data_IF_415924284245
#
_entry.id   IF_415924284245
#
_cell.length_a   1.000
_cell.length_b   1.000
_cell.length_c   1.000
_cell.angle_alpha   90.00
_cell.angle_beta   90.00
_cell.angle_gamma   90.00
#
_symmetry.space_group_name_H-M   'P 1'
#
loop_
_entity.id
_entity.type
_entity.pdbx_description
1 polymer ?
#
# COMPACT_ATOMS: atom_id res chain seq x y z
N UNK A 1 -31.75 -1.35 -0.20
CA UNK A 1 -31.38 -2.13 -0.47
C UNK A 1 -31.18 -1.85 -2.03
N UNK A 2 -32.20 -1.29 -3.04
CA UNK A 2 -31.70 -0.45 -4.27
C UNK A 2 -30.52 0.23 -4.04
N UNK A 3 -29.94 0.72 -3.43
CA UNK A 3 -29.11 1.97 -3.32
C UNK A 3 -27.79 0.92 -2.85
N UNK A 4 -27.85 0.39 -2.11
CA UNK A 4 -26.48 -1.10 -2.11
C UNK A 4 -26.03 -1.91 -3.25
N UNK A 5 -26.94 -1.98 -4.34
CA UNK A 5 -27.04 -3.08 -5.18
C UNK A 5 -26.33 -1.40 -6.31
N UNK A 6 -26.85 -0.69 -6.67
CA UNK A 6 -26.63 -0.06 -7.21
C UNK A 6 -24.98 1.15 -7.42
N UNK A 7 -24.19 0.88 -5.63
CA UNK A 7 -23.32 1.49 -5.56
C UNK A 7 -22.49 0.27 -5.53
N UNK A 8 -22.95 -0.99 -5.35
CA UNK A 8 -21.73 -2.15 -5.78
C UNK A 8 -21.36 -1.61 -7.46
N UNK A 9 -22.80 -2.42 -8.16
CA UNK A 9 -22.60 -2.11 -9.83
C UNK A 9 -21.62 -0.83 -10.49
N UNK A 10 -21.71 0.42 -9.71
CA UNK A 10 -20.82 1.69 -10.22
C UNK A 10 -19.35 1.20 -9.36
N UNK A 11 -19.24 0.44 -8.44
CA UNK A 11 -17.36 0.17 -8.04
C UNK A 11 -17.43 -0.79 -9.14
N UNK A 12 -18.05 -1.95 -9.44
CA UNK A 12 -17.48 -2.75 -10.84
C UNK A 12 -17.56 -1.80 -11.63
N UNK A 13 -18.40 -1.40 -12.02
CA UNK A 13 -17.86 -0.61 -13.96
C UNK A 13 -16.82 0.19 -13.74
N UNK A 14 -16.54 0.87 -12.23
CA UNK A 14 -15.14 1.47 -12.12
C UNK A 14 -14.06 0.85 -12.24
N UNK A 15 -14.04 -0.68 -11.85
CA UNK A 15 -12.99 -1.37 -11.95
C UNK A 15 -12.87 -2.00 -12.95
N UNK A 16 -13.52 -2.40 -14.01
CA UNK A 16 -13.41 -2.70 -15.41
C UNK A 16 -12.91 -1.58 -16.28
N UNK A 17 -12.86 -0.21 -16.05
CA UNK A 17 -12.30 0.28 -16.99
C UNK A 17 -10.66 0.48 -17.25
N UNK A 18 -10.34 -0.14 -18.28
CA UNK A 18 -9.12 -0.86 -18.77
C UNK A 18 -8.42 0.88 -19.63
N UNK A 19 -7.96 1.59 -18.57
CA UNK A 19 -7.27 2.80 -19.03
C UNK A 19 -6.27 1.98 -19.82
N UNK A 20 -5.83 2.66 -20.74
CA UNK A 20 -5.05 2.32 -21.98
C UNK A 20 -3.73 2.87 -21.33
N UNK A 21 -2.80 2.01 -20.64
CA UNK A 21 -1.81 2.14 -19.90
C UNK A 21 -0.33 1.72 -20.98
N UNK A 22 0.14 3.23 -21.41
CA UNK A 22 1.45 4.23 -22.44
C UNK A 22 2.25 3.35 -20.90
N UNK A 23 3.27 2.62 -21.38
CA UNK A 23 4.25 2.45 -20.68
C UNK A 23 5.39 3.12 -20.28
N UNK A 24 5.43 4.28 -19.64
CA UNK A 24 5.99 4.93 -19.22
C UNK A 24 7.80 4.62 -19.10
N UNK A 25 8.38 3.58 -19.09
CA UNK A 25 9.40 3.00 -19.06
C UNK A 25 9.94 3.38 -17.26
N UNK A 26 9.06 2.89 -15.82
CA UNK A 26 9.03 3.80 -14.87
C UNK A 26 10.38 2.65 -14.20
N UNK A 27 10.01 1.15 -14.46
CA UNK A 27 10.53 -0.05 -14.21
C UNK A 27 12.53 0.04 -15.00
N UNK A 28 13.24 -0.83 -14.59
CA UNK A 28 14.29 -1.03 -15.40
C UNK A 28 14.10 -2.51 -16.62
N UNK A 29 14.65 -2.26 -17.77
CA UNK A 29 14.99 -2.76 -18.72
C UNK A 29 15.06 -4.16 -18.04
N UNK A 30 14.53 -5.58 -18.83
CA UNK A 30 14.85 -6.89 -18.60
C UNK A 30 16.07 -7.38 -19.51
N UNK A 31 17.22 -6.95 -18.77
CA UNK A 31 18.35 -7.66 -19.49
C UNK A 31 18.36 -9.11 -20.53
N UNK A 32 18.92 -9.07 -21.53
CA UNK A 32 18.84 -10.36 -22.49
C UNK A 32 19.66 -11.50 -21.85
N UNK A 33 20.85 -11.56 -20.58
CA UNK A 33 21.69 -12.32 -20.07
C UNK A 33 20.72 -13.09 -18.73
N UNK A 34 21.05 -13.97 -18.60
CA UNK A 34 20.71 -15.01 -17.57
C UNK A 34 21.17 -14.61 -16.44
N UNK A 35 22.23 -13.82 -16.09
CA UNK A 35 22.40 -12.86 -14.95
C UNK A 35 21.63 -11.77 -14.41
N UNK A 36 21.16 -10.92 -15.66
CA UNK A 36 20.84 -9.89 -15.88
C UNK A 36 18.98 -9.86 -16.02
N UNK A 37 18.55 -10.95 -16.44
CA UNK A 37 17.33 -11.80 -15.71
C UNK A 37 16.67 -11.94 -14.09
N UNK A 38 18.37 -12.36 -13.55
CA UNK A 38 18.26 -12.94 -12.19
C UNK A 38 18.31 -11.82 -11.22
N UNK A 39 18.96 -10.40 -11.69
CA UNK A 39 18.77 -9.28 -10.82
C UNK A 39 17.74 -8.04 -10.91
N UNK A 40 16.75 -8.99 -12.34
CA UNK A 40 15.21 -8.24 -12.66
C UNK A 40 14.51 -8.78 -11.38
N UNK A 41 14.71 -10.37 -11.83
CA UNK A 41 13.73 -10.76 -10.69
C UNK A 41 14.10 -10.72 -8.88
N UNK A 42 14.76 -10.23 -8.65
CA UNK A 42 15.61 -10.37 -7.24
C UNK A 42 14.81 -8.40 -7.08
N UNK A 43 15.60 -7.45 -8.16
CA UNK A 43 14.64 -6.19 -7.92
C UNK A 43 13.13 -6.33 -7.99
N UNK A 44 12.47 -6.90 -8.21
CA UNK A 44 10.99 -6.93 -8.06
C UNK A 44 10.36 -7.31 -7.04
N UNK A 45 11.43 -8.51 -6.30
CA UNK A 45 10.92 -8.93 -5.15
C UNK A 45 11.49 -8.11 -3.93
N UNK A 46 12.51 -7.49 -4.21
CA UNK A 46 13.23 -5.82 -3.04
C UNK A 46 11.48 -4.98 -3.17
N UNK A 47 11.93 -4.64 -4.49
CA UNK A 47 10.19 -3.87 -4.24
C UNK A 47 9.42 -3.89 -3.82
N UNK A 48 8.65 -5.27 -3.68
CA UNK A 48 7.47 -5.93 -3.62
C UNK A 48 7.13 -5.80 -1.96
N UNK A 49 8.63 -6.07 -1.07
CA UNK A 49 8.45 -6.49 -0.20
C UNK A 49 8.59 -4.92 0.53
N UNK A 50 9.52 -3.71 -0.29
CA UNK A 50 9.18 -2.77 0.41
C UNK A 50 7.63 -1.56 0.49
N UNK A 51 7.14 -2.25 -0.75
CA UNK A 51 5.99 -1.52 -0.56
C UNK A 51 5.01 -2.27 0.01
N UNK A 52 4.99 -3.88 0.55
CA UNK A 52 4.08 -3.94 1.40
C UNK A 52 5.06 -3.47 2.86
N UNK A 53 5.87 -3.31 3.48
CA UNK A 53 6.18 -2.55 4.76
C UNK A 53 5.63 -1.25 4.66
N UNK A 54 6.04 -0.74 3.39
CA UNK A 54 5.60 0.88 3.52
C UNK A 54 3.87 0.76 3.72
N UNK A 55 3.05 0.21 3.09
CA UNK A 55 1.39 -0.07 3.53
C UNK A 55 1.11 0.01 5.30
N UNK A 56 1.76 -1.04 5.36
CA UNK A 56 1.98 -1.65 7.33
C UNK A 56 2.44 -0.17 7.74
N UNK A 57 3.37 -0.12 7.87
CA UNK A 57 3.79 1.33 8.56
C UNK A 57 3.01 2.22 8.18
N UNK A 58 2.64 3.12 6.94
CA UNK A 58 1.59 4.27 6.36
C UNK A 58 0.70 3.82 7.04
N UNK A 59 0.08 2.77 7.28
CA UNK A 59 -1.49 2.14 7.43
C UNK A 59 -1.66 2.21 9.41
N UNK A 60 -0.28 1.84 10.24
CA UNK A 60 -0.26 2.20 11.65
C UNK A 60 -0.25 3.51 11.71
N UNK A 61 0.32 4.84 10.55
CA UNK A 61 0.56 6.02 11.47
C UNK A 61 -0.73 6.66 10.63
N UNK A 62 -1.65 6.44 9.77
CA UNK A 62 -2.78 6.74 9.52
C UNK A 62 -3.80 6.35 10.55
N UNK A 63 -3.87 5.16 11.17
CA UNK A 63 -4.37 4.99 12.32
C UNK A 63 -3.92 5.60 13.60
N UNK A 64 -3.13 5.64 13.89
CA UNK A 64 -2.63 6.42 15.25
C UNK A 64 -3.13 7.76 14.82
N UNK A 65 -3.10 8.64 13.67
CA UNK A 65 -3.63 9.72 13.28
C UNK A 65 -4.78 9.87 13.99
N UNK A 66 -5.78 8.54 13.23
CA UNK A 66 -7.14 9.33 12.70
C UNK A 66 -7.72 9.02 14.27
N UNK A 67 -7.26 7.87 15.40
CA UNK A 67 -7.67 7.28 16.19
C UNK A 67 -7.17 8.60 17.78
N UNK A 68 -6.06 9.12 17.58
CA UNK A 68 -5.29 9.89 19.12
C UNK A 68 -5.19 11.21 18.66
N UNK A 69 -6.39 11.55 17.80
CA UNK A 69 -6.25 13.20 17.42
C UNK A 69 -6.68 13.68 18.63
N UNK A 70 -5.88 14.68 18.98
CA UNK A 70 -6.82 16.00 20.22
C UNK A 70 -7.87 16.34 20.25
N UNK A 71 -8.66 16.10 18.96
CA UNK A 71 -9.81 16.43 18.54
C UNK A 71 -10.51 15.68 19.34
N UNK A 72 -10.79 13.98 19.83
CA UNK A 72 -11.69 13.44 19.62
C UNK A 72 -11.23 13.55 21.83
N UNK A 73 -10.48 14.72 22.26
CA UNK A 73 -10.33 14.52 23.46
C UNK A 73 -9.16 13.16 24.15
N UNK A 74 -8.60 12.86 23.11
CA UNK A 74 -7.32 11.84 24.14
C UNK A 74 -6.49 13.05 24.89
N UNK A 75 -6.48 11.85 25.63
CA UNK A 75 -5.53 11.98 26.48
C UNK A 75 -4.01 11.30 26.68
N UNK A 76 -3.00 12.05 26.27
CA UNK A 76 -1.60 10.90 26.15
C UNK A 76 -1.31 10.31 27.67
N UNK A 77 -1.05 9.25 27.39
CA UNK A 77 -0.89 8.27 28.46
C UNK A 77 1.00 8.47 28.51
N UNK A 78 1.16 8.19 29.77
CA UNK A 78 2.49 8.46 30.63
C UNK A 78 2.93 6.80 31.02
N UNK A 79 3.89 6.80 29.64
CA UNK A 79 5.13 5.33 29.20
C UNK A 79 6.19 5.38 29.25
N UNK A 80 6.78 5.10 29.79
CA UNK A 80 8.48 5.40 29.76
C UNK A 80 9.21 4.35 29.19
N UNK A 81 8.47 2.83 29.25
CA UNK A 81 9.39 2.04 28.56
C UNK A 81 8.18 1.06 27.53
N UNK A 82 9.23 -0.10 27.09
CA UNK A 82 8.16 -1.18 26.35
C UNK A 82 8.71 -3.05 26.24
N UNK A 83 8.94 -3.46 27.12
CA UNK A 83 9.67 -4.54 27.03
C UNK A 83 8.61 -6.15 27.25
N UNK A 84 9.21 -7.30 26.12
CA UNK A 84 8.31 -8.23 26.26
C UNK A 84 9.45 -8.92 26.91
N UNK A 85 9.17 -9.69 28.12
CA UNK A 85 10.48 -10.41 28.93
C UNK A 85 9.75 -12.16 28.53
#
# INVERSE_FOLDING_TARGET
MKQLLTMTGAITALMSSRAVIAEYGLNMTKGVSTISGDIYSLHMMVFWVCFAIGVVVFGAMFYSIINHRKSKGVKAAHFHDSTTV
#
